data_IF_120008758317
#
_entry.id   IF_120008758317
#
_cell.length_a   1.000
_cell.length_b   1.000
_cell.length_c   1.000
_cell.angle_alpha   90.00
_cell.angle_beta   90.00
_cell.angle_gamma   90.00
#
_symmetry.space_group_name_H-M   'P 1'
#
loop_
_entity.id
_entity.type
_entity.pdbx_description
1 polymer ?
#
# COMPACT_ATOMS: atom_id res chain seq x y z
N UNK A 1 2.59 -5.84 6.27
CA UNK A 1 1.80 -6.17 7.85
C UNK A 1 0.52 -6.68 7.39
N UNK A 2 -0.03 -7.55 7.94
CA UNK A 2 -1.49 -7.52 7.91
C UNK A 2 -2.31 -7.79 9.24
N UNK A 3 -3.47 -6.38 9.27
CA UNK A 3 -4.09 -6.02 10.31
C UNK A 3 -5.95 -6.60 9.69
N UNK A 4 -6.50 -6.87 10.83
CA UNK A 4 -7.99 -7.44 11.25
C UNK A 4 -8.08 -6.47 12.58
N UNK A 5 -9.28 -5.79 12.10
CA UNK A 5 -9.65 -4.90 12.64
C UNK A 5 -11.34 -4.58 12.41
N UNK A 6 -12.37 -4.41 13.11
CA UNK A 6 -13.76 -3.83 13.05
C UNK A 6 -14.15 -4.92 11.61
N UNK A 7 -14.11 -5.98 11.20
CA UNK A 7 -14.41 -6.93 10.43
C UNK A 7 -13.60 -6.18 8.63
N UNK A 8 -12.67 -5.70 8.68
CA UNK A 8 -11.35 -5.26 7.94
C UNK A 8 -10.42 -6.24 8.17
N UNK A 9 -10.22 -6.77 6.80
CA UNK A 9 -8.46 -7.18 6.91
C UNK A 9 -7.79 -5.72 5.99
N UNK A 10 -6.55 -5.86 6.53
CA UNK A 10 -5.85 -4.22 5.67
C UNK A 10 -4.54 -4.93 5.94
N UNK A 11 -4.08 -5.01 4.61
CA UNK A 11 -2.22 -4.68 4.31
C UNK A 11 -1.59 -4.41 4.09
N UNK A 12 -0.43 -3.90 4.96
CA UNK A 12 -0.14 -2.96 4.55
C UNK A 12 1.90 -3.17 3.53
N UNK A 13 2.36 -2.29 3.13
CA UNK A 13 3.42 -1.98 2.88
C UNK A 13 3.64 -3.74 1.41
N UNK A 14 3.01 -3.88 0.65
CA UNK A 14 3.34 -5.17 0.15
C UNK A 14 4.51 -5.28 -0.97
N UNK A 15 5.53 -5.09 -0.18
CA UNK A 15 7.10 -4.82 -1.21
C UNK A 15 7.79 -6.09 -1.47
N UNK A 16 8.49 -5.93 -2.76
CA UNK A 16 9.51 -7.10 -3.20
C UNK A 16 10.28 -7.38 -1.90
N UNK A 17 10.31 -8.32 -1.44
CA UNK A 17 11.05 -9.04 -0.11
C UNK A 17 11.23 -10.45 -0.85
N UNK A 18 12.56 -11.23 -0.73
CA UNK A 18 12.64 -12.64 -1.56
C UNK A 18 11.81 -13.86 -0.46
N UNK A 19 11.63 -13.13 0.50
CA UNK A 19 10.28 -14.28 0.94
C UNK A 19 9.06 -13.43 1.70
N UNK A 20 8.56 -12.54 0.99
CA UNK A 20 7.44 -12.01 1.10
C UNK A 20 6.38 -12.20 -0.51
N UNK A 21 6.68 -12.54 -1.43
CA UNK A 21 5.68 -12.78 -2.30
C UNK A 21 5.19 -14.19 -1.92
N UNK A 22 5.80 -15.09 -1.81
CA UNK A 22 5.45 -16.46 -0.96
C UNK A 22 4.53 -16.40 0.65
N UNK A 23 4.61 -15.40 1.27
CA UNK A 23 3.87 -15.14 2.51
C UNK A 23 2.89 -14.38 2.67
N UNK A 24 2.62 -12.99 1.55
CA UNK A 24 1.76 -12.51 1.70
C UNK A 24 0.19 -12.74 1.48
N UNK A 25 -0.53 -12.69 2.32
CA UNK A 25 -1.70 -12.87 2.09
C UNK A 25 -2.61 -12.53 0.90
N UNK A 26 -2.65 -13.30 -0.35
CA UNK A 26 -3.79 -12.99 -1.53
C UNK A 26 -5.05 -12.71 -1.73
N UNK A 27 -5.86 -13.02 -0.65
CA UNK A 27 -7.13 -12.94 -0.36
C UNK A 27 -7.95 -12.44 1.04
N UNK A 28 -9.22 -11.71 0.68
CA UNK A 28 -9.76 -11.72 1.32
C UNK A 28 -9.18 -10.01 2.35
N UNK A 29 -8.52 -9.20 1.65
CA UNK A 29 -8.19 -8.27 1.71
C UNK A 29 -9.02 -7.06 1.16
N UNK A 30 -9.62 -5.76 2.45
CA UNK A 30 -10.08 -4.62 2.09
C UNK A 30 -9.75 -3.62 1.67
N UNK A 31 -8.51 -3.02 2.19
CA UNK A 31 -7.89 -2.21 2.31
C UNK A 31 -6.15 -2.40 1.94
N UNK A 32 -5.41 -1.68 0.76
CA UNK A 32 -4.03 -1.77 0.68
C UNK A 32 -3.71 -0.41 1.73
N UNK A 33 -2.21 -0.23 2.19
CA UNK A 33 -1.96 1.09 2.64
C UNK A 33 -0.66 0.56 2.21
N UNK A 34 -0.07 1.87 1.28
CA UNK A 34 1.39 1.89 0.51
C UNK A 34 2.17 3.56 1.47
N UNK A 35 3.15 3.29 2.26
CA UNK A 35 4.02 4.01 3.00
C UNK A 35 4.72 5.13 1.74
N UNK A 36 5.65 4.35 0.76
CA UNK A 36 6.59 5.16 0.01
C UNK A 36 6.49 3.91 -1.08
N UNK A 37 7.64 4.88 -1.77
CA UNK A 37 7.62 4.33 -3.02
C UNK A 37 9.31 3.10 -2.68
N UNK A 38 9.71 2.82 -1.80
CA UNK A 38 10.56 2.20 -1.81
C UNK A 38 10.66 0.41 -2.05
N UNK A 39 11.47 -0.25 -2.75
CA UNK A 39 11.28 -1.90 -3.30
C UNK A 39 10.43 -2.08 -2.09
N UNK A 40 11.41 -2.75 -0.57
CA UNK A 40 10.40 -3.13 0.33
C UNK A 40 9.51 -3.15 0.69
N UNK A 41 8.55 -1.70 0.44
CA UNK A 41 7.54 -1.34 0.86
C UNK A 41 6.56 -1.41 -0.05
N UNK A 42 6.58 -1.23 -1.71
CA UNK A 42 5.94 -1.20 -2.91
C UNK A 42 6.71 -1.81 -3.64
N UNK A 43 5.91 -2.95 -4.37
CA UNK A 43 6.26 -3.71 -5.30
C UNK A 43 4.48 -3.91 -6.09
N UNK A 44 4.87 -3.03 -7.59
CA UNK A 44 3.95 -3.55 -8.51
C UNK A 44 3.09 -4.82 -8.58
N UNK A 45 4.02 -5.23 -8.95
CA UNK A 45 3.61 -7.55 -9.30
C UNK A 45 2.88 -7.50 -8.05
N UNK A 46 3.52 -7.18 -6.91
CA UNK A 46 2.12 -7.88 -5.35
C UNK A 46 1.36 -7.03 -5.58
N UNK A 47 1.25 -5.70 -5.88
CA UNK A 47 -0.26 -4.92 -5.84
C UNK A 47 -1.17 -5.41 -6.65
N UNK A 48 -0.83 -5.56 -8.17
CA UNK A 48 -1.59 -6.01 -9.28
C UNK A 48 -2.20 -7.88 -8.55
N UNK A 49 -1.39 -8.55 -8.27
CA UNK A 49 -1.87 -9.95 -7.81
C UNK A 49 -2.64 -9.53 -6.70
N UNK A 50 -2.36 -9.03 -5.77
CA UNK A 50 -3.64 -8.93 -4.27
C UNK A 50 -4.97 -7.68 -5.19
N UNK A 51 -4.75 -7.03 -6.09
CA UNK A 51 -6.03 -6.31 -6.77
C UNK A 51 -7.11 -7.77 -7.55
N UNK A 52 -6.21 -8.57 -8.48
CA UNK A 52 -6.48 -9.67 -9.01
C UNK A 52 -7.47 -10.53 -8.06
N UNK A 53 -7.02 -10.95 -7.02
CA UNK A 53 -7.88 -11.57 -5.97
C UNK A 53 -8.71 -11.10 -4.86
N UNK A 54 -8.86 -9.92 -5.50
CA UNK A 54 -9.44 -8.82 -4.43
C UNK A 54 -9.81 -7.28 -4.98
N UNK A 55 -10.77 -7.63 -6.21
CA UNK A 55 -10.96 -6.37 -7.13
C UNK A 55 -12.01 -5.45 -6.42
N UNK A 56 -12.98 -6.00 -5.26
CA UNK A 56 -13.06 -4.53 -3.78
C UNK A 56 -11.93 -3.90 -3.71
N UNK A 57 -10.86 -4.39 -3.19
CA UNK A 57 -9.85 -4.09 -2.65
C UNK A 57 -9.43 -2.35 -2.83
N UNK A 58 -9.26 -1.80 -1.93
CA UNK A 58 -9.23 -0.08 -2.75
C UNK A 58 -7.85 0.40 -1.81
N UNK A 59 -7.27 0.57 -2.52
CA UNK A 59 -5.49 1.37 -2.33
C UNK A 59 -5.41 2.80 -1.65
N UNK A 60 -4.45 3.12 -0.49
CA UNK A 60 -4.88 4.09 0.29
C UNK A 60 -3.32 4.60 0.34
N UNK A 61 -2.81 5.63 -0.04
CA UNK A 61 -1.67 6.03 -0.18
C UNK A 61 -1.23 7.66 -0.39
N UNK A 62 0.02 8.21 -0.82
CA UNK A 62 0.35 9.31 -0.83
C UNK A 62 0.46 9.57 -2.21
N UNK A 63 0.94 11.09 -2.84
CA UNK A 63 0.66 11.37 -4.22
C UNK A 63 2.15 10.75 -4.61
N UNK A 64 3.42 10.36 -3.73
CA UNK A 64 4.59 9.46 -4.33
C UNK A 64 3.81 8.19 -5.18
N UNK A 65 3.67 7.51 -4.36
CA UNK A 65 3.16 5.93 -5.11
C UNK A 65 1.95 6.49 -6.31
N UNK A 66 1.25 7.01 -5.82
CA UNK A 66 -0.16 7.24 -6.21
C UNK A 66 0.16 7.48 -8.21
N UNK A 67 1.35 8.38 -8.15
CA UNK A 67 1.89 8.59 -9.55
C UNK A 67 2.30 7.33 -10.10
N UNK A 68 2.78 6.52 -9.35
CA UNK A 68 3.20 4.88 -9.69
C UNK A 68 1.79 4.13 -10.40
N UNK A 69 1.35 4.13 -9.61
CA UNK A 69 -0.29 3.40 -9.49
C UNK A 69 -0.81 3.70 -10.73
N UNK A 70 -1.06 4.85 -10.67
CA UNK A 70 -1.73 5.84 -12.04
C UNK A 70 -1.09 5.11 -13.41
N UNK A 71 0.42 5.22 -13.41
CA UNK A 71 0.86 5.07 -14.51
C UNK A 71 0.86 3.65 -14.88
N UNK A 72 0.41 2.56 -14.11
CA UNK A 72 -0.18 1.34 -14.45
C UNK A 72 -1.29 1.26 -14.46
N UNK A 73 -2.27 2.27 -14.58
CA UNK A 73 -4.00 2.20 -14.61
C UNK A 73 -4.57 1.92 -13.15
N UNK A 74 -3.96 1.75 -11.72
CA UNK A 74 -4.43 1.73 -11.03
C UNK A 74 -5.12 2.52 -9.97
N UNK A 75 -6.01 2.68 -9.52
CA UNK A 75 -6.81 3.00 -8.99
C UNK A 75 -6.54 3.46 -7.58
N UNK A 76 -6.34 4.61 -6.74
CA UNK A 76 -6.14 4.44 -5.24
C UNK A 76 -6.56 5.93 -5.03
N UNK A 77 -6.75 5.96 -3.50
CA UNK A 77 -7.53 7.25 -2.86
C UNK A 77 -6.52 7.85 -1.74
N UNK A 78 -5.87 9.19 -1.79
CA UNK A 78 -4.99 9.97 -1.92
C UNK A 78 -5.38 9.83 -0.44
N UNK A 79 -4.16 9.46 0.63
CA UNK A 79 -3.81 9.86 2.01
C UNK A 79 -2.64 10.55 2.49
N UNK A 80 -2.14 11.96 2.48
CA UNK A 80 -0.88 12.47 2.99
C UNK A 80 -1.19 12.79 4.58
N UNK A 81 0.44 13.40 4.79
CA UNK A 81 0.57 13.61 5.97
C UNK A 81 -0.73 14.62 6.51
N UNK A 82 -1.10 14.57 7.68
CA UNK A 82 -2.12 15.53 8.36
C UNK A 82 -3.93 15.33 7.62
N UNK A 83 -3.79 14.01 6.89
CA UNK A 83 -5.26 13.73 6.57
C UNK A 83 -5.76 12.63 6.82
N UNK A 84 -7.02 12.32 7.10
CA UNK A 84 -7.72 11.06 7.33
C UNK A 84 -8.76 10.68 6.59
N UNK A 85 -8.90 9.34 6.57
CA UNK A 85 -10.03 8.61 5.81
C UNK A 85 -10.71 7.87 6.78
N UNK A 86 -11.49 7.01 6.72
CA UNK A 86 -12.59 6.31 6.91
C UNK A 86 -13.06 4.85 6.43
N UNK A 87 -12.61 3.85 6.87
CA UNK A 87 -13.09 2.67 5.94
C UNK A 87 -13.62 2.06 6.91
N UNK A 88 -15.18 1.98 7.04
CA UNK A 88 -16.40 1.37 7.77
C UNK A 88 -16.33 2.11 9.28
N UNK A 89 -15.84 1.70 10.21
CA UNK A 89 -15.64 2.10 11.88
C UNK A 89 -13.93 2.37 12.19
N UNK A 90 -13.25 1.95 11.21
CA UNK A 90 -12.13 2.28 11.20
C UNK A 90 -11.23 3.70 10.61
N UNK A 91 -11.04 4.75 11.57
CA UNK A 91 -9.95 5.82 11.36
C UNK A 91 -8.74 5.88 10.45
N UNK A 92 -8.29 6.08 9.92
CA UNK A 92 -6.66 6.05 8.80
C UNK A 92 -5.97 7.79 8.55
N UNK A 93 -5.25 7.52 9.37
CA UNK A 93 -4.68 9.30 9.17
C UNK A 93 -2.91 8.52 9.12
N UNK A 94 -2.38 9.78 7.80
CA UNK A 94 -1.48 10.06 7.09
C UNK A 94 -0.59 10.82 8.19
N UNK A 95 0.72 9.94 8.48
CA UNK A 95 1.53 10.79 9.63
C UNK A 95 3.00 10.61 8.76
N UNK A 96 3.22 11.71 8.81
CA UNK A 96 5.13 11.99 8.01
C UNK A 96 4.96 12.38 6.78
N UNK A 97 6.11 13.54 6.45
CA UNK A 97 6.05 14.10 5.14
C UNK A 97 7.40 14.00 4.33
N UNK A 98 8.38 13.84 4.99
CA UNK A 98 9.61 13.44 5.26
C UNK A 98 10.30 11.97 4.59
N UNK A 99 10.47 11.84 3.13
CA UNK A 99 10.78 11.12 3.06
C UNK A 99 12.41 10.95 2.73
N UNK A 100 13.56 10.07 3.87
CA UNK A 100 14.76 10.01 2.74
C UNK A 100 15.30 9.76 2.07
N UNK A 101 15.91 10.40 1.51
CA UNK A 101 16.67 10.82 0.15
C UNK A 101 16.86 8.99 -0.28
N UNK A 102 16.74 8.53 -1.61
CA UNK A 102 17.24 7.21 -1.81
C UNK A 102 18.60 7.71 -2.39
N UNK A 103 19.75 6.69 -1.25
CA UNK A 103 20.90 7.07 -1.79
C UNK A 103 20.96 6.13 -2.75
N UNK A 104 21.77 6.24 -4.41
CA UNK A 104 21.91 5.77 -5.55
C UNK A 104 23.08 4.15 -4.73
N UNK A 105 23.35 3.11 -4.79
CA UNK A 105 23.83 2.13 -4.34
C UNK A 105 25.08 2.90 -5.79
N UNK A 106 26.62 2.63 -5.08
CA UNK A 106 27.98 3.12 -5.53
C UNK A 106 28.12 1.81 -6.06
N UNK A 107 28.21 1.97 -7.68
CA UNK A 107 28.12 0.68 -8.56
C UNK A 107 29.93 0.61 -8.26
#
# INVERSE_FOLDING_TARGET
MLIKEGGLTILTDPGAAPYVEAKLPTSNIDAVLITHEHPDHFHIESVKNILRNNPAAKIYTNSSVGKLLQAEGLSFELLEDGQSTAIKSIIIEGHGKDHSPIYEEYV
#
